data_IF_303873756369
#
_entry.id   IF_303873756369
#
_cell.length_a   1.000
_cell.length_b   1.000
_cell.length_c   1.000
_cell.angle_alpha   90.00
_cell.angle_beta   90.00
_cell.angle_gamma   90.00
#
_symmetry.space_group_name_H-M   'P 1'
#
loop_
_entity.id
_entity.type
_entity.pdbx_description
1 polymer ?
#
# COMPACT_ATOMS: atom_id res chain seq x y z
N UNK A 1 24.72 -15.08 -35.50
CA UNK A 1 25.55 -14.36 -34.55
C UNK A 1 24.44 -12.54 -34.43
N UNK A 2 22.76 -12.83 -33.41
CA UNK A 2 23.14 -12.89 -31.94
C UNK A 2 23.14 -11.68 -31.54
N UNK A 3 22.41 -11.41 -30.79
CA UNK A 3 21.03 -11.63 -30.16
C UNK A 3 20.63 -10.62 -29.68
N UNK A 4 18.85 -10.29 -29.92
CA UNK A 4 18.11 -10.41 -28.90
C UNK A 4 18.43 -10.13 -27.79
N UNK A 5 17.49 -8.51 -27.56
CA UNK A 5 17.94 -8.12 -25.79
C UNK A 5 16.41 -6.88 -25.42
N UNK A 6 15.41 -7.32 -26.00
CA UNK A 6 14.36 -6.36 -25.92
C UNK A 6 12.99 -7.01 -25.25
N UNK A 7 12.69 -8.36 -25.08
CA UNK A 7 11.59 -8.87 -24.79
C UNK A 7 11.28 -9.37 -23.09
N UNK A 8 12.43 -9.53 -22.26
CA UNK A 8 12.16 -9.74 -21.11
C UNK A 8 11.75 -8.64 -20.09
N UNK A 9 10.58 -7.67 -20.32
CA UNK A 9 10.43 -7.16 -18.93
C UNK A 9 9.16 -6.99 -19.43
N UNK A 10 8.38 -7.92 -20.34
CA UNK A 10 6.81 -8.21 -20.04
C UNK A 10 6.26 -9.56 -19.36
N UNK A 11 7.74 -10.53 -19.46
CA UNK A 11 6.91 -11.59 -18.74
C UNK A 11 7.18 -12.04 -17.45
N UNK A 12 8.32 -11.01 -16.47
CA UNK A 12 8.04 -10.64 -15.42
C UNK A 12 6.63 -10.59 -14.13
N UNK A 13 5.79 -9.29 -15.17
CA UNK A 13 4.48 -8.86 -14.43
C UNK A 13 3.38 -10.16 -14.47
N UNK A 14 3.59 -11.28 -15.42
CA UNK A 14 2.20 -12.09 -15.20
C UNK A 14 2.28 -12.88 -14.44
N UNK A 15 3.96 -13.76 -14.31
CA UNK A 15 4.02 -14.60 -13.82
C UNK A 15 3.38 -13.85 -11.82
N UNK A 16 3.88 -13.16 -11.54
CA UNK A 16 3.11 -12.33 -10.61
C UNK A 16 2.41 -12.55 -9.76
N UNK A 17 1.09 -12.31 -10.75
CA UNK A 17 -0.20 -12.86 -10.31
C UNK A 17 -0.80 -14.14 -9.93
N UNK A 18 0.01 -15.25 -10.26
CA UNK A 18 0.62 -16.67 -9.56
C UNK A 18 1.03 -16.81 -8.55
N UNK A 19 0.69 -16.46 -7.08
CA UNK A 19 1.74 -17.16 -6.11
C UNK A 19 0.49 -16.06 -4.62
N UNK A 20 1.27 -16.03 -3.40
CA UNK A 20 0.30 -16.10 -2.07
C UNK A 20 0.33 -14.33 -2.16
N UNK A 21 1.72 -13.54 -2.80
CA UNK A 21 1.81 -12.43 -3.20
C UNK A 21 0.39 -11.73 -3.56
N UNK A 22 0.25 -12.33 -5.24
CA UNK A 22 -1.13 -12.02 -6.05
C UNK A 22 -2.60 -12.43 -4.89
N UNK A 23 -2.42 -13.57 -4.72
CA UNK A 23 -3.88 -13.62 -4.41
C UNK A 23 -4.01 -12.38 -2.91
N UNK A 24 -3.15 -12.31 -1.99
CA UNK A 24 -3.74 -11.18 -0.93
C UNK A 24 -3.18 -9.91 -1.37
N UNK A 25 -3.30 -9.36 -2.41
CA UNK A 25 -3.13 -8.20 -3.35
C UNK A 25 -4.80 -8.61 -3.57
N UNK A 26 -4.95 -9.58 -4.59
CA UNK A 26 -6.38 -9.67 -5.03
C UNK A 26 -7.61 -9.56 -3.88
N UNK A 27 -7.37 -10.27 -2.45
CA UNK A 27 -7.93 -10.05 -1.56
C UNK A 27 -7.69 -8.80 -0.78
N UNK A 28 -7.36 -8.28 -0.87
CA UNK A 28 -7.43 -7.08 -0.49
C UNK A 28 -8.13 -5.65 -1.79
N UNK A 29 -8.43 -5.91 -2.50
CA UNK A 29 -8.91 -5.56 -3.85
C UNK A 29 -10.22 -5.66 -2.96
N UNK A 30 -10.80 -6.69 -3.45
CA UNK A 30 -11.99 -7.65 -3.17
C UNK A 30 -12.00 -6.67 -1.54
N UNK A 31 -11.62 -6.73 -0.83
CA UNK A 31 -11.91 -6.12 0.87
C UNK A 31 -12.23 -4.26 -0.06
N UNK A 32 -11.62 -3.47 -0.38
CA UNK A 32 -11.41 -2.28 -0.18
C UNK A 32 -12.86 -2.23 -1.50
N UNK A 33 -13.13 -2.44 -2.47
CA UNK A 33 -14.72 -2.85 -3.07
C UNK A 33 -15.69 -2.76 -2.15
N UNK A 34 -15.55 -3.97 -1.10
CA UNK A 34 -16.75 -4.29 -0.59
C UNK A 34 -16.94 -3.14 0.45
N UNK A 35 -15.75 -2.46 1.46
CA UNK A 35 -15.74 -1.20 2.31
C UNK A 35 -16.44 0.04 1.57
N UNK A 36 -15.76 0.20 0.17
CA UNK A 36 -16.84 1.29 -0.61
C UNK A 36 -17.95 1.12 -0.91
N UNK A 37 -18.43 0.00 -0.59
CA UNK A 37 -20.07 -0.34 -0.99
C UNK A 37 -20.86 0.01 0.04
N UNK A 38 -20.08 0.05 1.39
CA UNK A 38 -20.52 0.55 2.62
C UNK A 38 -21.58 1.60 2.55
N UNK A 39 -22.24 2.11 3.10
CA UNK A 39 -23.38 3.69 3.66
C UNK A 39 -22.22 4.37 3.73
N UNK A 40 -22.06 5.29 3.28
CA UNK A 40 -21.19 6.56 4.22
C UNK A 40 -21.22 7.08 5.54
N UNK A 41 -20.12 6.53 6.15
CA UNK A 41 -20.71 6.70 7.62
C UNK A 41 -21.06 8.14 8.48
N UNK A 42 -22.03 7.79 9.21
CA UNK A 42 -22.26 9.42 9.23
C UNK A 42 -22.08 10.43 10.80
N UNK A 43 -22.09 11.31 11.27
CA UNK A 43 -21.82 12.03 12.43
C UNK A 43 -21.37 11.12 13.37
N UNK A 44 -19.72 11.52 13.76
CA UNK A 44 -18.93 12.62 14.04
C UNK A 44 -18.19 12.51 12.73
N UNK A 45 -18.00 11.50 11.91
CA UNK A 45 -16.81 11.26 10.96
C UNK A 45 -16.81 11.87 9.85
N UNK A 46 -15.80 13.07 9.62
CA UNK A 46 -15.71 14.22 9.06
C UNK A 46 -15.12 13.81 7.58
N UNK A 47 -14.71 12.57 7.55
CA UNK A 47 -13.52 12.05 6.22
C UNK A 47 -13.04 10.48 6.47
N UNK A 48 -12.87 9.74 5.25
CA UNK A 48 -12.89 8.50 5.40
C UNK A 48 -10.99 8.44 4.29
N UNK A 49 -10.39 7.61 4.63
CA UNK A 49 -9.13 7.66 4.17
C UNK A 49 -8.65 6.29 3.76
N UNK A 50 -8.49 5.86 2.59
CA UNK A 50 -8.44 4.27 2.04
C UNK A 50 -6.62 4.07 1.44
N UNK A 51 -6.16 4.11 2.00
CA UNK A 51 -4.30 3.95 1.45
C UNK A 51 -4.42 2.89 0.82
N UNK A 52 -4.77 2.09 0.81
CA UNK A 52 -5.02 1.01 -0.30
C UNK A 52 -5.71 1.47 -2.01
N UNK A 53 -6.01 2.74 -2.08
CA UNK A 53 -6.66 3.07 -3.25
C UNK A 53 -5.35 4.01 -3.36
N UNK A 54 -5.14 5.26 -2.69
CA UNK A 54 -4.43 6.19 -2.94
C UNK A 54 -2.97 6.14 -2.74
N UNK A 55 -2.50 4.84 -2.30
CA UNK A 55 -1.25 4.54 -1.61
C UNK A 55 -0.81 3.36 -2.31
N UNK A 56 -1.35 2.86 -3.31
CA UNK A 56 -1.52 1.26 -4.18
C UNK A 56 -0.04 0.62 -4.45
N UNK A 57 0.27 1.55 -5.32
CA UNK A 57 1.58 1.19 -5.80
C UNK A 57 3.12 1.04 -4.29
N UNK A 58 3.09 1.78 -3.48
CA UNK A 58 4.12 1.24 -2.85
C UNK A 58 3.53 -0.22 -2.02
N UNK A 59 1.85 -0.19 -1.88
CA UNK A 59 1.83 -1.41 -0.76
C UNK A 59 2.04 -2.54 -1.77
N UNK A 60 1.54 -2.81 -3.21
CA UNK A 60 2.02 -3.90 -3.67
C UNK A 60 3.41 -4.41 -4.19
N UNK A 61 4.06 -3.27 -4.18
CA UNK A 61 5.62 -3.25 -4.08
C UNK A 61 6.42 -3.73 -2.71
N UNK A 62 5.39 -3.34 -1.57
CA UNK A 62 5.87 -4.03 -0.44
C UNK A 62 5.21 -5.75 -0.26
N UNK A 63 4.29 -5.66 -0.55
CA UNK A 63 3.88 -7.23 -0.29
C UNK A 63 4.45 -7.91 -1.74
N UNK A 64 4.60 -7.50 -2.58
CA UNK A 64 5.31 -8.64 -3.61
C UNK A 64 6.49 -8.56 -3.13
N UNK A 65 7.48 -7.52 -2.70
CA UNK A 65 8.75 -7.84 -2.14
C UNK A 65 9.03 -8.60 -0.77
N UNK A 66 7.68 -8.87 0.23
CA UNK A 66 8.13 -9.80 1.07
C UNK A 66 7.61 -10.86 2.02
N UNK A 67 6.40 -10.76 0.51
CA UNK A 67 5.33 -11.85 0.88
C UNK A 67 5.44 -13.18 -0.15
N UNK A 68 6.99 -13.85 0.09
CA UNK A 68 7.24 -14.77 -1.34
C UNK A 68 6.81 -16.27 -1.07
N UNK A 69 5.80 -16.36 0.03
CA UNK A 69 5.46 -17.78 0.07
C UNK A 69 4.98 -18.00 1.76
N UNK A 70 4.54 -18.78 2.14
CA UNK A 70 3.89 -18.86 3.66
C UNK A 70 4.50 -19.05 4.67
N UNK A 71 3.89 -17.71 5.50
CA UNK A 71 4.84 -17.04 6.61
C UNK A 71 3.78 -17.85 7.55
N UNK A 72 4.26 -18.68 8.83
CA UNK A 72 4.18 -19.05 10.37
C UNK A 72 3.04 -17.99 10.94
N UNK A 73 3.45 -16.63 11.06
CA UNK A 73 3.64 -15.76 11.88
C UNK A 73 2.89 -14.74 11.35
N UNK A 74 2.09 -14.28 11.59
CA UNK A 74 1.32 -12.77 11.09
C UNK A 74 0.99 -11.78 12.05
N UNK A 75 1.59 -10.69 12.08
CA UNK A 75 1.68 -9.21 13.06
C UNK A 75 0.22 -8.75 12.36
N UNK A 76 -0.47 -7.96 13.17
CA UNK A 76 -1.77 -7.49 12.73
C UNK A 76 -2.21 -6.34 13.82
N UNK A 77 -1.82 -5.31 13.15
CA UNK A 77 -2.73 -3.80 13.50
C UNK A 77 -4.16 -3.49 13.80
N UNK A 78 -4.63 -2.70 14.02
CA UNK A 78 -5.98 -2.39 13.98
C UNK A 78 -6.33 -1.65 12.79
N UNK A 79 -5.73 -0.25 12.02
CA UNK A 79 -5.99 0.06 11.38
C UNK A 79 -4.66 1.32 11.28
N UNK A 80 -4.62 1.62 9.83
CA UNK A 80 -3.99 3.15 9.51
C UNK A 80 -3.82 4.50 10.27
N UNK A 81 -2.27 4.40 11.02
CA UNK A 81 -2.08 5.95 11.65
C UNK A 81 -1.67 6.89 10.64
N UNK A 82 -2.08 8.33 10.93
CA UNK A 82 -2.13 9.68 9.61
C UNK A 82 -0.85 9.43 9.47
N UNK A 83 0.03 9.02 10.05
CA UNK A 83 1.93 9.09 9.58
C UNK A 83 2.60 8.37 9.21
N UNK A 84 2.40 7.11 9.43
CA UNK A 84 2.71 5.66 8.70
C UNK A 84 1.89 5.38 7.81
N UNK A 85 1.24 4.18 7.90
CA UNK A 85 0.47 3.68 6.50
C UNK A 85 -0.33 4.15 5.45
N UNK A 86 -1.12 5.66 6.36
CA UNK A 86 -2.12 6.49 5.46
C UNK A 86 -1.06 7.60 4.88
N UNK A 87 0.27 7.55 4.71
CA UNK A 87 1.16 8.35 3.93
C UNK A 87 1.63 7.01 3.57
N UNK A 88 1.85 6.05 3.49
CA UNK A 88 3.02 5.29 2.62
C UNK A 88 2.59 3.73 2.00
N UNK A 89 1.25 3.45 2.77
CA UNK A 89 0.54 2.34 1.92
C UNK A 89 1.43 1.54 2.85
N UNK A 90 2.66 1.66 3.29
CA UNK A 90 2.97 -0.19 4.52
C UNK A 90 2.31 0.29 6.13
N UNK A 91 2.00 -1.18 6.40
CA UNK A 91 1.51 -1.71 7.50
C UNK A 91 2.76 -0.98 8.59
N UNK A 92 2.42 -0.15 9.83
CA UNK A 92 3.23 0.42 10.42
C UNK A 92 4.36 1.26 9.37
N UNK A 93 4.12 1.36 8.49
CA UNK A 93 5.13 2.25 7.26
C UNK A 93 5.64 3.64 7.97
N UNK A 94 6.23 3.85 8.93
CA UNK A 94 7.15 5.34 9.10
C UNK A 94 7.50 5.55 7.62
N UNK A 95 7.71 6.73 7.08
CA UNK A 95 8.40 7.22 5.59
C UNK A 95 9.58 6.91 5.09
N UNK A 96 10.19 7.29 6.68
CA UNK A 96 11.92 7.10 6.46
C UNK A 96 12.37 5.56 6.33
N UNK A 97 11.33 5.10 7.60
CA UNK A 97 12.12 3.32 7.82
C UNK A 97 11.41 2.77 6.20
N UNK A 98 10.45 3.27 6.07
CA UNK A 98 9.79 2.60 4.18
C UNK A 98 10.46 3.00 3.38
N UNK A 99 10.96 4.06 3.10
CA UNK A 99 11.85 4.38 1.92
C UNK A 99 13.41 4.08 2.19
N UNK A 100 14.16 4.20 3.51
CA UNK A 100 15.23 4.11 3.48
C UNK A 100 15.67 2.35 4.44
N UNK A 101 14.78 1.97 4.40
CA UNK A 101 15.12 0.22 5.20
C UNK A 101 14.45 -1.03 4.65
N UNK A 102 13.15 -0.68 4.24
CA UNK A 102 12.34 -1.69 3.53
C UNK A 102 12.74 -1.38 1.70
N UNK A 103 13.04 -0.13 1.63
CA UNK A 103 13.56 0.04 0.27
C UNK A 103 12.03 0.49 -0.85
N UNK A 104 10.93 0.62 -0.10
CA UNK A 104 10.06 0.58 -0.71
C UNK A 104 9.52 2.12 -1.52
N UNK A 105 9.56 2.46 -2.91
CA UNK A 105 8.77 3.41 -3.18
C UNK A 105 7.75 3.17 -3.83
N UNK A 106 7.04 4.47 -4.73
CA UNK A 106 5.88 4.27 -5.37
C UNK A 106 5.20 5.89 -5.63
N UNK A 107 4.35 6.18 -6.21
CA UNK A 107 3.81 7.06 -6.21
C UNK A 107 2.96 7.08 -4.83
N UNK A 108 2.53 7.86 -4.33
CA UNK A 108 1.41 7.95 -3.39
C UNK A 108 0.34 9.21 -3.75
N UNK A 109 -1.17 9.19 -4.22
CA UNK A 109 -1.97 9.88 -4.62
C UNK A 109 -2.78 10.72 -3.56
N UNK A 110 -3.92 11.39 -3.49
CA UNK A 110 -4.58 11.97 -2.89
C UNK A 110 -5.64 11.30 -2.83
N UNK A 111 -6.48 11.30 -1.60
CA UNK A 111 -7.70 10.48 -1.41
C UNK A 111 -8.47 11.67 -1.77
N UNK A 112 -9.68 11.45 -2.40
CA UNK A 112 -10.80 12.51 -2.72
C UNK A 112 -10.77 13.67 -1.98
N UNK A 113 -10.99 13.32 -0.34
CA UNK A 113 -11.01 14.74 0.46
C UNK A 113 -10.33 14.63 1.44
N UNK A 114 -9.57 15.68 1.91
CA UNK A 114 -8.61 15.60 2.61
C UNK A 114 -8.97 16.36 3.90
N UNK A 115 -9.05 15.85 5.24
CA UNK A 115 -9.07 17.00 6.12
C UNK A 115 -7.92 17.78 6.28
N UNK A 116 -7.71 19.14 6.21
CA UNK A 116 -7.03 20.14 6.62
C UNK A 116 -5.75 19.90 7.30
N UNK A 117 -6.04 19.40 8.63
CA UNK A 117 -4.91 18.77 9.25
C UNK A 117 -4.69 17.57 9.17
N UNK A 118 -4.84 16.73 8.01
CA UNK A 118 -4.31 15.20 7.95
C UNK A 118 -3.96 15.33 6.63
N UNK A 119 -3.28 16.17 6.09
CA UNK A 119 -3.00 16.04 4.45
C UNK A 119 -2.40 14.70 4.45
N UNK A 120 -1.98 14.36 3.18
CA UNK A 120 -1.37 13.14 2.51
C UNK A 120 0.15 13.47 1.69
N UNK A 121 0.89 13.34 2.37
CA UNK A 121 2.22 14.16 1.98
C UNK A 121 3.11 12.91 1.34
N UNK A 122 2.68 11.65 1.28
CA UNK A 122 3.27 10.30 1.02
C UNK A 122 4.43 10.16 1.51
N UNK A 123 5.27 9.52 0.97
CA UNK A 123 7.13 8.70 1.35
C UNK A 123 7.57 10.13 1.61
N UNK A 124 7.09 11.06 1.85
CA UNK A 124 8.59 13.10 1.77
C UNK A 124 7.58 13.31 3.32
N UNK A 125 7.00 12.71 4.03
CA UNK A 125 6.07 12.83 5.19
C UNK A 125 7.01 13.06 5.98
N UNK A 126 6.95 14.66 6.56
CA UNK A 126 8.01 14.93 7.79
C UNK A 126 8.33 14.73 8.92
N UNK A 127 6.89 14.01 9.59
CA UNK A 127 6.34 13.63 10.44
C UNK A 127 6.49 11.79 10.86
N UNK A 128 7.39 11.28 11.96
CA UNK A 128 7.38 10.28 12.02
C UNK A 128 6.11 9.68 13.14
N UNK A 129 5.80 8.27 13.00
CA UNK A 129 5.31 7.64 13.52
C UNK A 129 5.70 6.89 14.90
N UNK A 130 5.04 7.32 16.04
CA UNK A 130 5.78 6.59 17.33
C UNK A 130 5.37 4.98 17.20
N UNK A 131 4.16 4.75 16.84
CA UNK A 131 3.68 3.34 16.98
C UNK A 131 4.51 2.11 16.74
#
# INVERSE_FOLDING_TARGET
>A
AEDADADDADDEEDEDEEGVAGRFLALQRALSERLRALPPPGPPVAAVYAPLEYAWEPHRRFVRRYLRGATPVLFLGMNPGPFGMGQTGVPFGEARLVREWLRVSGPVQKPPQEHPKRPVLGLRCPRAEVS
#
